data_IF_162928157986
#
_entry.id   IF_162928157986
#
_cell.length_a   1.000
_cell.length_b   1.000
_cell.length_c   1.000
_cell.angle_alpha   90.00
_cell.angle_beta   90.00
_cell.angle_gamma   90.00
#
_symmetry.space_group_name_H-M   'P 1'
#
loop_
_entity.id
_entity.type
_entity.pdbx_description
1 polymer ?
#
# COMPACT_ATOMS: atom_id res chain seq x y z
N UNK A 1 -31.54 -54.65 24.86
CA UNK A 1 -30.39 -54.02 25.33
C UNK A 1 -29.64 -53.81 24.31
N UNK A 2 -29.81 -52.79 22.93
CA UNK A 2 -29.64 -52.44 21.78
C UNK A 2 -27.96 -51.54 22.77
N UNK A 3 -27.03 -51.63 21.58
CA UNK A 3 -25.71 -50.78 21.75
C UNK A 3 -25.82 -49.89 20.85
N UNK A 4 -26.37 -48.39 21.46
CA UNK A 4 -26.24 -47.16 20.00
C UNK A 4 -24.87 -46.97 20.02
N UNK A 5 -24.27 -47.20 18.66
CA UNK A 5 -22.69 -47.02 18.55
C UNK A 5 -23.24 -45.27 17.77
N UNK A 6 -22.33 -44.47 18.61
CA UNK A 6 -22.55 -43.11 18.64
C UNK A 6 -21.78 -43.11 17.13
N UNK A 7 -21.97 -42.12 16.03
CA UNK A 7 -21.24 -41.95 14.89
C UNK A 7 -19.77 -40.83 15.48
N UNK A 8 -19.19 -41.73 14.59
CA UNK A 8 -17.52 -41.21 14.93
C UNK A 8 -17.90 -39.46 14.09
N UNK A 9 -16.79 -37.87 14.60
CA UNK A 9 -17.03 -37.00 14.44
C UNK A 9 -16.00 -37.27 12.87
N UNK A 10 -16.70 -36.60 12.00
CA UNK A 10 -16.02 -36.45 10.78
C UNK A 10 -14.50 -35.40 11.12
N UNK A 11 -13.61 -35.89 10.02
CA UNK A 11 -12.45 -34.60 10.19
C UNK A 11 -12.53 -33.29 9.92
N UNK A 12 -12.58 -32.35 11.13
CA UNK A 12 -12.26 -31.32 10.67
C UNK A 12 -11.70 -30.67 9.71
N UNK A 13 -11.97 -30.26 8.44
CA UNK A 13 -10.59 -29.48 7.88
C UNK A 13 -10.10 -28.50 8.15
N UNK A 14 -9.15 -28.62 9.11
CA UNK A 14 -8.26 -27.68 9.76
C UNK A 14 -8.12 -27.02 8.69
N UNK A 15 -9.03 -25.61 9.31
CA UNK A 15 -8.08 -24.18 8.50
C UNK A 15 -6.57 -24.11 8.80
N UNK A 16 -5.59 -23.73 7.77
CA UNK A 16 -4.59 -23.56 8.39
C UNK A 16 -4.32 -22.56 9.78
N UNK A 17 -3.50 -22.75 10.36
CA UNK A 17 -3.57 -21.50 11.98
C UNK A 17 -3.19 -20.45 11.37
N UNK A 18 -3.91 -19.47 11.49
CA UNK A 18 -3.29 -18.52 11.18
C UNK A 18 -2.37 -17.47 11.57
N UNK A 19 -1.39 -17.26 10.35
CA UNK A 19 -0.05 -16.36 10.63
C UNK A 19 -0.05 -14.99 11.68
N UNK A 20 1.04 -15.39 12.46
CA UNK A 20 1.36 -13.95 13.44
C UNK A 20 1.69 -12.99 12.08
N UNK A 21 1.27 -11.39 12.87
CA UNK A 21 1.53 -10.09 12.06
C UNK A 21 2.80 -10.07 11.65
N UNK A 22 3.87 -10.45 12.25
CA UNK A 22 5.07 -11.33 11.85
C UNK A 22 5.41 -11.58 10.22
N UNK A 23 4.89 -12.43 10.68
CA UNK A 23 4.67 -13.69 9.00
C UNK A 23 4.62 -13.24 8.12
N UNK A 24 2.81 -12.68 8.12
CA UNK A 24 2.50 -11.82 6.81
C UNK A 24 2.95 -10.98 6.50
N UNK A 25 3.63 -9.44 7.41
CA UNK A 25 4.25 -8.87 7.60
C UNK A 25 5.70 -9.05 6.47
N UNK A 26 6.42 -9.85 7.02
CA UNK A 26 7.12 -10.60 6.01
C UNK A 26 7.55 -10.82 4.61
N UNK A 27 6.41 -11.56 4.87
CA UNK A 27 5.94 -11.70 3.21
C UNK A 27 5.52 -10.88 2.55
N UNK A 28 4.82 -10.02 2.94
CA UNK A 28 4.59 -8.23 2.22
C UNK A 28 5.83 -7.47 2.03
N UNK A 29 6.67 -7.63 3.09
CA UNK A 29 8.32 -7.12 2.74
C UNK A 29 8.83 -7.62 1.55
N UNK A 30 9.04 -8.55 1.05
CA UNK A 30 9.61 -9.49 0.61
C UNK A 30 9.03 -9.09 -1.07
N UNK A 31 7.95 -8.95 -1.31
CA UNK A 31 7.32 -8.29 -2.22
C UNK A 31 7.90 -6.51 -2.93
N UNK A 32 8.16 -6.14 -1.45
CA UNK A 32 8.54 -4.34 -2.18
C UNK A 32 9.85 -4.75 -2.85
N UNK A 33 10.22 -4.53 -4.04
CA UNK A 33 11.50 -4.18 -5.31
C UNK A 33 11.64 -3.09 -4.96
N UNK A 34 11.76 -2.38 -4.47
CA UNK A 34 12.35 -0.82 -4.12
C UNK A 34 13.49 -1.06 -2.47
N UNK A 35 14.24 -0.44 -2.67
CA UNK A 35 15.53 -0.06 -1.49
C UNK A 35 14.64 0.23 -0.44
N UNK A 36 13.29 0.31 0.01
CA UNK A 36 12.85 0.93 0.83
C UNK A 36 14.00 1.36 2.79
N UNK A 37 14.52 0.48 3.04
CA UNK A 37 15.61 0.27 4.13
C UNK A 37 16.39 1.98 3.86
N UNK A 38 16.50 2.01 2.94
CA UNK A 38 17.81 3.65 2.41
C UNK A 38 16.51 4.62 3.13
N UNK A 39 15.27 4.55 3.14
CA UNK A 39 14.49 5.61 3.71
C UNK A 39 14.83 6.21 5.15
N UNK A 40 15.50 4.94 6.10
CA UNK A 40 15.66 5.03 7.51
C UNK A 40 14.58 4.47 8.25
N UNK A 41 13.19 4.01 8.34
CA UNK A 41 12.11 4.11 8.74
C UNK A 41 11.92 2.29 9.11
N UNK A 42 11.28 2.45 10.24
CA UNK A 42 11.22 0.81 11.09
C UNK A 42 9.58 0.64 10.63
N UNK A 43 9.73 -0.59 10.17
CA UNK A 43 8.48 -1.03 9.62
C UNK A 43 8.40 -1.86 10.68
N UNK A 44 6.51 -1.61 11.49
CA UNK A 44 6.11 -2.71 13.05
C UNK A 44 5.09 -3.42 12.48
N UNK A 45 4.62 -4.23 12.64
CA UNK A 45 3.53 -5.35 12.94
C UNK A 45 2.84 -5.47 13.62
N UNK A 46 1.55 -4.82 14.28
CA UNK A 46 0.74 -5.26 14.52
C UNK A 46 -0.77 -6.29 14.87
N UNK A 47 -1.25 -6.62 15.68
CA UNK A 47 -2.27 -7.04 15.28
C UNK A 47 -3.46 -6.26 14.81
N UNK A 48 -4.95 -6.38 14.35
CA UNK A 48 -5.30 -5.65 13.06
C UNK A 48 -6.24 -4.43 14.55
N UNK A 49 -6.15 -3.30 13.85
CA UNK A 49 -6.50 -2.66 14.69
C UNK A 49 -7.90 -1.67 13.86
N UNK A 50 -9.15 -1.37 14.37
CA UNK A 50 -10.62 -1.21 13.07
C UNK A 50 -9.99 0.22 12.96
N UNK A 51 -10.20 0.44 11.75
CA UNK A 51 -10.23 1.67 11.26
C UNK A 51 -8.98 2.37 10.57
N UNK A 52 -8.02 1.47 10.66
CA UNK A 52 -6.06 1.36 10.49
C UNK A 52 -5.95 0.38 9.76
N UNK A 53 -5.31 0.24 8.72
CA UNK A 53 -4.60 -0.09 7.97
C UNK A 53 -2.96 -0.35 7.83
N UNK A 54 -2.36 1.15 7.85
CA UNK A 54 -0.96 1.32 7.79
C UNK A 54 -1.13 2.58 8.66
N UNK A 55 -0.13 3.07 8.84
CA UNK A 55 0.29 4.54 9.22
C UNK A 55 1.27 4.59 9.35
N UNK A 56 1.87 6.07 8.82
CA UNK A 56 3.33 6.50 8.64
C UNK A 56 3.37 7.98 10.11
N UNK A 57 5.08 7.77 10.58
CA UNK A 57 5.43 8.69 11.91
C UNK A 57 6.19 9.13 11.58
N UNK A 58 5.98 10.57 10.86
CA UNK A 58 6.89 11.04 10.12
C UNK A 58 8.21 11.31 10.99
N UNK A 59 7.56 12.24 12.43
CA UNK A 59 9.02 12.57 13.09
C UNK A 59 9.93 11.31 13.85
N UNK A 60 9.41 10.23 14.27
CA UNK A 60 9.26 8.89 15.21
C UNK A 60 10.44 8.16 13.71
N UNK A 61 10.37 8.21 12.43
CA UNK A 61 10.56 7.66 11.53
C UNK A 61 10.53 5.72 11.59
N UNK A 62 8.90 5.83 11.80
CA UNK A 62 8.21 4.67 12.15
C UNK A 62 6.91 4.49 11.33
N UNK A 63 6.72 3.16 10.91
CA UNK A 63 5.78 2.95 9.47
C UNK A 63 4.93 1.58 10.72
N UNK A 64 3.96 1.87 11.36
CA UNK A 64 3.45 0.81 11.79
C UNK A 64 1.57 0.15 10.55
N UNK A 65 1.99 -1.26 10.52
CA UNK A 65 0.68 -2.13 10.17
C UNK A 65 -0.34 -3.02 10.67
N UNK A 66 -1.26 -2.72 10.69
CA UNK A 66 -2.18 -3.71 11.10
C UNK A 66 -3.08 -4.75 10.61
N UNK A 67 -2.32 -5.46 11.11
CA UNK A 67 -2.60 -7.16 10.09
C UNK A 67 -3.61 -7.65 10.88
N UNK A 68 -4.79 -7.84 9.20
CA UNK A 68 -6.16 -8.81 9.79
C UNK A 68 -5.75 -10.05 9.47
N UNK A 69 -6.42 -11.05 10.31
CA UNK A 69 -6.12 -12.47 9.89
C UNK A 69 -6.49 -13.04 8.95
N UNK A 70 -5.88 -13.74 8.17
CA UNK A 70 -5.53 -13.99 7.15
C UNK A 70 -5.94 -13.06 5.67
N UNK A 71 -4.98 -12.02 6.10
CA UNK A 71 -4.96 -10.70 5.11
C UNK A 71 -3.88 -10.97 3.95
N UNK A 72 -3.98 -11.26 2.91
CA UNK A 72 -2.76 -11.43 1.96
C UNK A 72 -1.54 -10.62 1.89
N UNK A 73 -0.36 -11.67 1.54
CA UNK A 73 0.86 -10.54 2.16
C UNK A 73 0.63 -9.45 0.44
N UNK A 74 -0.26 -10.23 -0.56
CA UNK A 74 -0.29 -8.86 -2.14
C UNK A 74 -0.69 -7.36 -1.23
N UNK A 75 -1.92 -7.68 -0.73
CA UNK A 75 -3.33 -6.76 0.01
C UNK A 75 -1.74 -5.86 0.69
N UNK A 76 -1.50 -6.55 2.04
CA UNK A 76 -0.65 -5.97 3.04
C UNK A 76 1.11 -5.16 2.40
N UNK A 77 1.88 -5.84 1.47
CA UNK A 77 2.28 -5.16 0.63
C UNK A 77 1.87 -3.88 -0.34
N UNK A 78 0.73 -3.52 -0.26
CA UNK A 78 0.01 -2.74 -1.43
C UNK A 78 -0.14 -1.61 -0.29
N UNK A 79 -0.30 -1.81 1.18
CA UNK A 79 -0.26 -0.82 2.34
C UNK A 79 0.79 -0.11 2.73
N UNK A 80 1.92 -1.00 2.47
CA UNK A 80 3.05 -0.77 2.86
C UNK A 80 3.78 -0.17 2.28
N UNK A 81 3.50 -0.25 0.58
CA UNK A 81 4.13 0.58 -0.21
C UNK A 81 3.72 1.88 -0.48
N UNK A 82 1.88 1.92 0.43
CA UNK A 82 1.46 3.11 0.13
C UNK A 82 2.33 4.29 1.08
N UNK A 83 2.42 3.31 2.02
CA UNK A 83 3.00 4.29 3.39
C UNK A 83 4.69 4.91 2.77
N UNK A 84 5.18 3.72 1.91
CA UNK A 84 6.40 4.44 1.43
C UNK A 84 6.42 5.44 0.48
N UNK A 85 4.94 5.34 -0.31
CA UNK A 85 5.03 7.04 -1.24
C UNK A 85 4.62 7.91 -0.36
N UNK A 86 3.90 8.16 1.16
CA UNK A 86 4.25 9.33 1.83
C UNK A 86 5.70 9.58 2.04
N UNK A 87 6.65 8.93 2.40
CA UNK A 87 7.75 8.99 2.80
C UNK A 87 8.29 9.50 1.51
N UNK A 88 8.48 9.29 0.28
CA UNK A 88 8.70 9.78 -0.68
C UNK A 88 8.26 10.83 -1.12
N UNK A 89 7.03 10.82 -1.05
CA UNK A 89 6.25 12.50 -1.30
C UNK A 89 7.13 13.48 -0.41
N UNK A 90 6.86 13.30 1.16
CA UNK A 90 7.85 14.22 1.94
C UNK A 90 9.34 14.78 1.36
N UNK A 91 10.16 13.56 0.87
CA UNK A 91 11.18 13.45 0.63
C UNK A 91 11.85 14.14 -0.27
N UNK A 92 10.83 13.85 -1.29
CA UNK A 92 12.00 14.28 -2.80
C UNK A 92 10.70 15.59 -3.43
N UNK A 93 9.76 15.56 -2.86
CA UNK A 93 8.70 16.29 -3.58
C UNK A 93 8.38 17.48 -3.29
N UNK A 94 8.47 18.83 -3.82
CA UNK A 94 8.32 20.14 -3.28
C UNK A 94 6.88 20.57 -3.86
N UNK A 95 6.19 21.63 -3.86
CA UNK A 95 5.24 22.11 -4.30
C UNK A 95 5.67 22.57 -5.72
N UNK A 96 6.63 23.00 -6.58
CA UNK A 96 6.43 22.78 -7.99
C UNK A 96 5.80 21.22 -8.65
N UNK A 97 6.74 20.21 -8.25
CA UNK A 97 6.90 18.62 -8.23
C UNK A 97 4.96 18.12 -7.97
N UNK A 98 4.64 18.74 -7.13
CA UNK A 98 2.80 18.38 -6.79
C UNK A 98 2.14 19.04 -7.16
N UNK A 99 2.66 20.65 -7.65
CA UNK A 99 1.61 20.93 -8.65
C UNK A 99 1.60 19.86 -10.08
N UNK A 100 3.03 19.46 -10.41
CA UNK A 100 3.09 18.71 -11.86
C UNK A 100 2.21 17.52 -11.66
N UNK A 101 2.38 16.76 -10.81
CA UNK A 101 1.42 15.90 -10.36
C UNK A 101 -0.02 15.59 -10.39
N UNK A 102 -0.65 16.86 -9.85
CA UNK A 102 -2.01 17.29 -9.89
C UNK A 102 -2.72 17.69 -11.27
N UNK A 103 -2.02 17.89 -11.92
CA UNK A 103 -2.02 18.63 -13.57
C UNK A 103 -1.76 17.07 -14.39
N UNK A 104 -0.76 16.38 -14.17
CA UNK A 104 -0.48 15.29 -14.84
C UNK A 104 -1.78 13.87 -14.45
N UNK A 105 -2.38 13.61 -13.02
CA UNK A 105 -3.36 13.46 -12.87
C UNK A 105 -4.44 13.96 -13.09
N UNK A 106 -4.88 14.99 -13.75
CA UNK A 106 -5.98 15.71 -14.18
C UNK A 106 -6.93 16.29 -12.43
N UNK A 107 -6.33 16.34 -11.42
CA UNK A 107 -6.43 17.04 -9.84
C UNK A 107 -6.36 18.46 -10.23
N UNK A 108 -7.53 19.30 -9.78
CA UNK A 108 -7.58 20.95 -9.18
C UNK A 108 -6.31 21.06 -8.70
N UNK A 109 -5.29 21.69 -9.08
CA UNK A 109 -4.02 22.67 -8.48
C UNK A 109 -4.77 23.45 -7.26
N UNK A 110 -5.73 23.97 -6.96
CA UNK A 110 -6.17 24.72 -6.31
C UNK A 110 -6.23 23.91 -4.75
N UNK A 111 -6.77 22.91 -5.34
CA UNK A 111 -6.98 21.70 -3.71
C UNK A 111 -5.82 21.34 -2.80
N UNK A 112 -5.84 21.42 -2.00
CA UNK A 112 -4.91 21.71 -0.51
C UNK A 112 -4.30 19.44 -0.92
N UNK A 113 -2.61 20.44 -1.06
CA UNK A 113 -2.15 18.67 -1.41
C UNK A 113 -2.08 17.45 -0.13
N UNK A 114 -2.40 18.07 1.54
CA UNK A 114 -2.86 17.27 2.19
C UNK A 114 -4.76 17.83 2.46
N UNK A 115 -5.08 16.62 3.36
CA UNK A 115 -6.28 16.90 3.27
C UNK A 115 -6.46 17.22 4.54
N UNK A 116 -7.80 18.62 5.11
CA UNK A 116 -7.85 18.14 6.60
C UNK A 116 -8.10 17.08 7.59
N UNK A 117 -7.90 17.51 8.56
CA UNK A 117 -8.03 16.67 9.51
C UNK A 117 -9.06 15.72 9.72
N UNK A 118 -9.30 14.41 10.13
CA UNK A 118 -9.96 13.51 10.02
C UNK A 118 -10.69 13.00 8.17
N UNK A 119 -9.78 13.40 7.24
CA UNK A 119 -10.54 13.31 5.78
C UNK A 119 -9.91 11.87 5.85
N UNK A 120 -11.01 11.54 4.44
CA UNK A 120 -9.45 9.96 4.34
C UNK A 120 -8.33 10.40 3.22
N UNK A 121 -7.23 9.42 3.69
CA UNK A 121 -6.13 9.89 2.90
C UNK A 121 -6.51 9.73 1.34
N UNK A 122 -7.26 8.54 1.14
CA UNK A 122 -7.70 8.14 -0.36
C UNK A 122 -8.04 9.63 -1.44
N UNK A 123 -8.67 10.61 -0.39
CA UNK A 123 -9.88 11.79 -1.02
C UNK A 123 -8.65 12.88 -0.82
N UNK A 124 -7.91 12.40 -0.80
CA UNK A 124 -6.55 13.76 -0.74
C UNK A 124 -5.62 13.72 -2.34
N UNK A 125 -4.76 14.44 -2.76
CA UNK A 125 -3.45 14.54 -3.73
C UNK A 125 -2.04 13.77 -3.07
N UNK A 126 -2.28 13.88 -1.74
CA UNK A 126 -1.40 12.94 -1.26
C UNK A 126 -1.25 11.79 -0.83
N UNK A 127 -2.08 10.71 -0.62
CA UNK A 127 -3.01 9.76 -0.66
C UNK A 127 -3.05 9.12 -2.61
N UNK A 128 -3.82 10.27 -3.21
CA UNK A 128 -3.45 9.92 -4.85
C UNK A 128 -1.87 9.60 -4.93
N UNK A 129 -0.75 10.51 -4.89
CA UNK A 129 0.32 9.85 -4.89
C UNK A 129 0.92 8.90 -4.64
N UNK A 130 0.60 8.27 -2.72
CA UNK A 130 0.87 7.11 -2.18
C UNK A 130 0.31 5.86 -2.64
N UNK A 131 -1.05 6.05 -3.26
CA UNK A 131 -1.94 4.53 -4.28
C UNK A 131 -1.24 4.88 -5.44
N UNK A 132 -0.81 5.91 -6.17
CA UNK A 132 0.11 5.88 -7.24
C UNK A 132 1.52 5.10 -7.19
N UNK A 133 2.04 5.15 -6.17
CA UNK A 133 3.51 4.62 -5.83
C UNK A 133 2.96 3.12 -5.48
N UNK A 134 2.58 2.82 -4.51
CA UNK A 134 1.57 1.34 -4.66
C UNK A 134 1.80 0.38 -6.17
N UNK A 135 0.94 1.64 -6.84
CA UNK A 135 0.64 0.91 -7.88
C UNK A 135 1.38 0.38 -8.81
N UNK A 136 2.69 1.45 -9.13
CA UNK A 136 3.56 1.51 -10.31
C UNK A 136 4.45 0.46 -9.51
N UNK A 137 4.68 0.35 -8.13
CA UNK A 137 5.17 -1.08 -8.05
C UNK A 137 4.98 -2.60 -7.89
N UNK A 138 3.41 -2.58 -7.55
CA UNK A 138 3.03 -3.84 -7.65
C UNK A 138 1.64 -4.14 -8.41
N UNK A 139 1.54 -3.05 -9.12
CA UNK A 139 0.47 -3.38 -9.99
C UNK A 139 -1.19 -3.31 -9.59
N UNK A 140 -1.95 -3.37 -10.23
CA UNK A 140 -3.42 -2.70 -10.12
C UNK A 140 -4.03 -3.33 -8.83
N UNK A 141 -3.40 -4.25 -7.95
CA UNK A 141 -3.99 -4.76 -6.85
C UNK A 141 -4.70 -3.70 -5.95
N UNK A 142 -4.48 -3.34 -4.80
CA UNK A 142 -5.80 -2.53 -3.84
C UNK A 142 -5.65 -1.13 -4.07
N UNK A 143 -5.84 -0.32 -5.40
CA UNK A 143 -5.57 0.88 -5.46
C UNK A 143 -7.66 1.53 -5.28
N UNK A 144 -7.03 2.51 -4.41
CA UNK A 144 -7.94 3.01 -3.58
C UNK A 144 -8.48 4.29 -3.93
N UNK A 145 -7.74 5.48 -4.20
CA UNK A 145 -7.64 6.51 -4.94
C UNK A 145 -8.72 7.13 -5.48
N UNK A 146 -9.60 8.42 -4.97
CA UNK A 146 -10.72 9.00 -5.59
C UNK A 146 -10.35 10.32 -6.15
N UNK A 147 -8.99 10.65 -6.29
CA UNK A 147 -8.72 11.69 -6.71
C UNK A 147 -8.87 11.79 -8.13
N UNK A 148 -8.22 10.39 -8.98
CA UNK A 148 -8.27 10.02 -10.00
C UNK A 148 -8.38 8.56 -10.35
N UNK A 149 -8.61 7.65 -11.68
CA UNK A 149 -8.43 6.54 -11.87
C UNK A 149 -6.83 5.80 -11.84
N UNK A 150 -7.29 4.66 -11.77
CA UNK A 150 -5.33 3.81 -11.79
C UNK A 150 -4.98 4.51 -12.99
N UNK A 151 -3.45 4.64 -12.82
CA UNK A 151 -2.54 5.32 -13.84
C UNK A 151 -2.59 4.99 -15.60
N UNK A 152 -3.07 5.76 -16.19
CA UNK A 152 -2.69 5.52 -18.11
C UNK A 152 -1.82 5.08 -18.13
N UNK A 153 -1.51 4.45 -19.46
CA UNK A 153 -0.49 3.85 -19.48
C UNK A 153 1.13 5.13 -20.14
N UNK A 154 0.31 6.57 -20.70
CA UNK A 154 0.85 7.60 -21.18
C UNK A 154 1.39 8.45 -20.31
N UNK A 155 0.46 7.69 -19.15
CA UNK A 155 1.02 8.55 -17.78
C UNK A 155 1.97 8.07 -17.12
N UNK A 156 2.43 6.96 -17.16
CA UNK A 156 3.69 5.54 -15.89
C UNK A 156 5.14 6.51 -16.12
N UNK A 157 5.31 6.30 -17.26
CA UNK A 157 6.50 7.56 -17.06
C UNK A 157 7.00 8.23 -16.06
N UNK A 158 5.78 9.66 -16.49
CA UNK A 158 6.30 10.98 -16.17
C UNK A 158 5.91 10.38 -14.31
N UNK A 159 4.53 9.78 -14.10
CA UNK A 159 4.44 9.54 -12.76
C UNK A 159 5.67 8.85 -11.74
N UNK A 160 6.16 7.60 -12.60
CA UNK A 160 7.31 6.70 -12.12
C UNK A 160 8.72 7.68 -11.96
N UNK A 161 8.71 8.59 -12.62
CA UNK A 161 9.86 9.82 -12.59
C UNK A 161 9.44 10.75 -10.95
N UNK A 162 8.64 11.39 -11.10
CA UNK A 162 7.99 11.90 -9.53
C UNK A 162 7.79 10.76 -8.39
N UNK A 163 7.80 9.66 -8.65
CA UNK A 163 7.98 8.98 -7.65
C UNK A 163 9.31 8.46 -7.38
N UNK A 164 10.50 8.93 -7.96
CA UNK A 164 11.72 8.39 -8.31
C UNK A 164 11.83 7.07 -7.87
N UNK A 165 11.20 6.17 -8.80
CA UNK A 165 10.98 4.75 -9.65
C UNK A 165 11.24 4.29 -10.79
N UNK A 166 11.73 5.43 -11.14
CA UNK A 166 11.48 5.34 -13.25
C UNK A 166 12.53 4.15 -13.44
N UNK A 167 13.16 3.46 -12.88
CA UNK A 167 14.52 2.77 -13.41
C UNK A 167 13.48 1.17 -12.94
N UNK A 168 12.59 1.21 -11.99
CA UNK A 168 11.86 0.12 -11.73
C UNK A 168 10.67 -0.14 -12.68
N UNK A 169 9.50 0.91 -13.01
CA UNK A 169 8.59 0.71 -13.70
C UNK A 169 8.71 0.57 -15.10
N UNK A 170 9.98 0.36 -15.85
CA UNK A 170 10.51 0.27 -17.13
C UNK A 170 9.91 -1.55 -17.01
N UNK A 171 9.78 -2.33 -16.29
CA UNK A 171 9.53 -3.73 -16.54
C UNK A 171 8.17 -3.96 -16.21
N UNK A 172 7.42 -2.86 -15.65
CA UNK A 172 5.57 -3.63 -15.14
C UNK A 172 5.23 -2.48 -16.69
N UNK A 173 5.96 -2.09 -17.11
CA UNK A 173 5.07 -1.38 -18.28
C UNK A 173 4.94 -2.50 -19.76
N UNK A 174 6.14 -2.94 -19.52
CA UNK A 174 6.30 -4.42 -20.48
C UNK A 174 5.36 -5.18 -20.17
N UNK A 175 4.65 -5.84 -19.30
CA UNK A 175 3.74 -6.93 -18.83
C UNK A 175 2.06 -6.41 -18.99
N UNK A 176 1.86 -5.20 -19.38
CA UNK A 176 0.39 -4.76 -19.86
C UNK A 176 0.35 -4.59 -21.68
N UNK A 177 1.18 -5.03 -22.26
CA UNK A 177 0.57 -4.85 -23.40
C UNK A 177 0.60 -6.35 -24.21
#
# INVERSE_FOLDING_TARGET
MGRTTVPEPAPSLLRPPLRSPHVSGRAALALIKFPWQQLGYKVQFHPRRPGYRALTFVDEYRIEVYVKAGESPEALAFDLAHEFGHIIDLKFNNRERRERWMKLRGIDPSMPWYGPSGCSDYATPAGDFAETFAYLLLGPGSFHSRMAPPPRTEQIRELAELCQIEHISAAVAQNNE
#
